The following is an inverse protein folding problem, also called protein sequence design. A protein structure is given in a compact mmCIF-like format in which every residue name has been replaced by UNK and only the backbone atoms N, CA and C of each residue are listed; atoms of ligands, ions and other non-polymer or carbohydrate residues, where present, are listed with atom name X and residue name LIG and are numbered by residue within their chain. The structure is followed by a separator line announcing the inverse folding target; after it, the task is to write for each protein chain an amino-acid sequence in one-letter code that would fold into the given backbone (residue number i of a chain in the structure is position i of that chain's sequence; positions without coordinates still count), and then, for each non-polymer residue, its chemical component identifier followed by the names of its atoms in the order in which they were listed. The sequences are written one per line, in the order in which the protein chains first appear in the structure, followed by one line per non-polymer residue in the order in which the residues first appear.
data_IF_033187316015
#
_entry.id   IF_033187316015
#
_cell.length_a   1.000
_cell.length_b   1.000
_cell.length_c   1.000
_cell.angle_alpha   90.00
_cell.angle_beta   90.00
_cell.angle_gamma   90.00
#
_symmetry.space_group_name_H-M   'P 1'
#
loop_
_entity.id
_entity.type
_entity.pdbx_description
1 polymer ?
#
# COMPACT_ATOMS: atom_id res chain seq x y z
N UNK A 1 36.18 39.42 -0.17
CA UNK A 1 35.10 39.09 -1.07
C UNK A 1 35.64 37.64 -0.14
N UNK A 2 34.83 37.06 0.27
CA UNK A 2 34.98 35.74 0.96
C UNK A 2 33.78 34.69 0.25
N UNK A 3 34.76 33.80 -0.27
CA UNK A 3 34.86 32.56 -0.84
C UNK A 3 32.96 31.53 -0.76
N UNK A 4 32.15 31.84 -1.46
CA UNK A 4 30.57 31.01 -1.00
C UNK A 4 31.37 29.49 -1.61
N UNK A 5 30.95 28.92 -0.29
CA UNK A 5 31.13 27.32 -0.36
C UNK A 5 29.67 26.43 -1.08
N UNK A 6 29.92 25.89 -2.06
CA UNK A 6 28.87 25.31 -2.91
C UNK A 6 28.36 23.85 -1.70
N UNK A 7 27.91 23.31 -1.23
CA UNK A 7 27.72 21.93 -0.40
C UNK A 7 26.68 21.53 -1.44
N UNK A 8 27.36 19.80 -1.89
CA UNK A 8 26.02 19.09 -3.02
C UNK A 8 25.30 18.66 -1.88
N UNK A 9 23.66 19.31 -1.98
CA UNK A 9 23.06 18.20 -1.25
C UNK A 9 23.27 16.74 -1.88
N UNK A 10 23.79 15.95 -0.95
CA UNK A 10 23.59 14.17 -0.87
C UNK A 10 22.28 14.35 -1.47
N UNK A 11 21.77 13.20 -2.16
CA UNK A 11 20.46 12.31 -2.29
C UNK A 11 20.69 11.34 -1.24
N UNK A 12 20.09 11.66 0.26
CA UNK A 12 19.72 10.61 0.82
C UNK A 12 18.44 9.03 0.63
N UNK A 13 19.53 8.38 0.29
CA UNK A 13 18.93 7.30 -0.23
C UNK A 13 18.15 6.69 0.94
N UNK A 14 16.68 7.03 1.58
CA UNK A 14 16.65 6.44 2.37
C UNK A 14 16.02 4.96 1.82
N UNK A 15 16.43 3.75 2.10
CA UNK A 15 16.13 2.22 1.69
C UNK A 15 14.24 1.97 1.94
N UNK A 16 13.97 3.02 1.73
CA UNK A 16 12.14 2.89 1.81
C UNK A 16 11.55 1.96 0.28
N UNK A 17 12.62 1.15 -0.02
CA UNK A 17 11.84 0.58 -1.53
C UNK A 17 10.42 -0.26 -0.93
N UNK A 18 9.76 -0.45 -2.24
CA UNK A 18 8.64 -0.70 -2.27
C UNK A 18 8.62 -2.43 -0.96
N UNK A 19 9.53 -3.03 -1.29
CA UNK A 19 9.38 -4.09 -0.69
C UNK A 19 8.59 -4.58 0.73
N UNK A 20 8.86 -3.64 1.57
CA UNK A 20 8.04 -3.76 2.54
C UNK A 20 6.96 -3.24 3.13
N UNK A 21 6.54 -2.97 1.72
CA UNK A 21 4.74 -2.54 1.67
C UNK A 21 3.68 -3.64 1.31
N UNK A 22 2.66 -4.14 1.96
CA UNK A 22 1.86 -4.95 0.82
C UNK A 22 0.15 -3.55 1.00
N UNK A 23 -0.15 -4.26 -0.48
CA UNK A 23 -1.47 -3.43 -0.96
C UNK A 23 -2.51 -4.34 -0.70
N UNK A 24 -3.62 -4.63 -0.48
CA UNK A 24 -4.64 -5.26 -0.21
C UNK A 24 -5.50 -4.28 -1.07
N UNK A 25 -6.09 -5.35 -2.30
CA UNK A 25 -7.16 -5.11 -3.05
C UNK A 25 -8.55 -5.94 -2.92
N UNK A 26 -9.56 -5.18 -2.84
CA UNK A 26 -10.93 -5.93 -2.89
C UNK A 26 -10.96 -6.51 -4.42
N UNK A 27 -10.77 -7.48 -4.80
CA UNK A 27 -11.39 -7.86 -6.16
C UNK A 27 -13.11 -8.13 -6.79
N UNK A 28 -14.04 -8.03 -5.76
CA UNK A 28 -15.34 -8.10 -6.14
C UNK A 28 -15.51 -6.03 -6.06
N UNK A 29 -14.54 -5.40 -6.23
CA UNK A 29 -14.78 -3.75 -6.44
C UNK A 29 -14.45 -3.19 -7.35
N UNK A 30 -14.69 -3.12 -8.73
CA UNK A 30 -14.43 -2.30 -9.67
C UNK A 30 -13.20 -1.42 -9.53
N UNK A 31 -13.94 -0.20 -8.55
CA UNK A 31 -13.00 0.66 -8.09
C UNK A 31 -11.79 1.04 -7.33
N UNK A 32 -11.62 0.00 -6.66
CA UNK A 32 -10.86 -0.82 -5.61
C UNK A 32 -9.79 -1.51 -6.96
N UNK A 33 -10.15 -2.28 -7.24
CA UNK A 33 -8.82 -3.01 -8.88
C UNK A 33 -8.05 -1.67 -9.26
N UNK A 34 -9.02 -0.44 -9.64
CA UNK A 34 -9.04 0.40 -10.69
C UNK A 34 -7.60 1.60 -10.03
N UNK A 35 -8.07 1.44 -8.71
CA UNK A 35 -7.13 2.36 -7.84
C UNK A 35 -5.75 1.93 -7.08
N UNK A 36 -6.18 0.05 -6.97
CA UNK A 36 -5.52 -0.87 -6.10
C UNK A 36 -4.35 -0.90 -7.36
N UNK A 37 -4.45 -1.19 -8.79
CA UNK A 37 -3.32 -1.55 -10.01
C UNK A 37 -2.91 -0.16 -10.34
N UNK A 38 -3.11 1.17 -10.19
CA UNK A 38 -2.88 2.32 -10.67
C UNK A 38 -1.16 2.12 -9.71
N UNK A 39 -2.36 1.96 -8.54
CA UNK A 39 -0.84 2.27 -6.86
C UNK A 39 -0.13 1.35 -7.22
N UNK A 40 -0.17 -0.29 -7.62
CA UNK A 40 0.94 -0.88 -7.94
C UNK A 40 1.69 -0.46 -9.46
N UNK A 41 1.13 0.05 -9.97
CA UNK A 41 2.25 0.02 -10.74
C UNK A 41 3.29 1.15 -11.00
N UNK A 42 2.28 2.87 -10.34
CA UNK A 42 3.58 4.06 -9.89
C UNK A 42 4.40 3.75 -8.93
N UNK A 43 4.26 2.37 -7.77
CA UNK A 43 5.23 2.18 -6.87
C UNK A 43 6.23 1.33 -6.91
N UNK A 44 6.04 0.21 -8.22
CA UNK A 44 6.66 -0.88 -8.66
C UNK A 44 6.29 -1.59 -7.33
N UNK A 45 5.17 -1.83 -6.95
CA UNK A 45 5.06 -2.80 -5.78
C UNK A 45 5.24 -4.18 -6.02
N UNK A 46 6.04 -5.46 -5.55
CA UNK A 46 6.28 -6.43 -5.90
C UNK A 46 4.88 -7.40 -5.88
N UNK A 47 4.50 -8.03 -7.02
CA UNK A 47 3.63 -8.93 -6.99
C UNK A 47 2.89 -9.75 -5.51
N UNK A 48 4.49 -10.39 -5.02
CA UNK A 48 4.15 -10.89 -3.88
C UNK A 48 3.46 -10.36 -2.79
N UNK A 49 3.52 -9.08 -2.91
CA UNK A 49 3.12 -7.99 -2.03
C UNK A 49 2.03 -7.15 -2.16
N UNK A 50 1.02 -7.78 -3.06
CA UNK A 50 -0.39 -7.54 -3.78
C UNK A 50 -1.25 -8.67 -3.24
N UNK A 51 -2.25 -8.14 -1.91
CA UNK A 51 -2.86 -9.51 -1.43
C UNK A 51 -4.46 -9.01 -2.04
N UNK A 52 -5.29 -9.77 -2.14
CA UNK A 52 -6.63 -9.97 -3.03
C UNK A 52 -7.47 -10.04 -1.97
N UNK A 53 -7.61 -9.59 -1.18
CA UNK A 53 -9.08 -10.15 0.05
C UNK A 53 -10.37 -9.64 -0.68
N UNK A 54 -11.79 -10.61 -0.75
CA UNK A 54 -12.78 -10.59 -1.33
C UNK A 54 -13.97 -9.66 0.00
N UNK A 55 -13.86 -8.79 -0.18
CA UNK A 55 -14.84 -7.96 0.73
C UNK A 55 -16.28 -7.94 0.05
N UNK A 56 -17.28 -7.43 1.14
CA UNK A 56 -18.36 -6.72 0.14
C UNK A 56 -18.96 -5.58 0.75
N UNK A 57 -18.93 -4.54 -0.13
CA UNK A 57 -19.39 -3.08 0.13
C UNK A 57 -20.36 -2.64 0.54
N UNK A 58 -21.32 -3.86 0.76
CA UNK A 58 -22.82 -2.96 1.32
C UNK A 58 -23.11 -2.51 2.25
N UNK A 59 -21.70 -2.00 3.09
CA UNK A 59 -21.72 -1.46 4.46
C UNK A 59 -20.37 -0.19 4.01
N UNK A 60 -20.72 1.12 3.50
CA UNK A 60 -19.87 2.10 3.27
C UNK A 60 -19.29 2.19 5.09
N UNK A 61 -20.03 2.05 5.63
CA UNK A 61 -19.19 1.76 7.63
C UNK A 61 -19.38 0.98 8.03
N UNK A 62 -18.32 0.25 8.47
CA UNK A 62 -17.80 -0.62 9.27
C UNK A 62 -17.79 -0.76 10.98
N UNK A 63 -18.13 -1.30 10.97
CA UNK A 63 -17.46 -1.37 13.00
C UNK A 63 -15.83 -1.76 12.98
N UNK A 64 -15.21 -1.65 14.14
CA UNK A 64 -14.18 -1.52 14.44
C UNK A 64 -14.31 -3.43 14.62
N UNK A 65 -15.14 -4.14 15.36
CA UNK A 65 -15.17 -5.35 15.21
C UNK A 65 -15.27 -6.29 13.55
N UNK A 66 -16.39 -5.50 13.02
CA UNK A 66 -16.37 -6.57 11.67
C UNK A 66 -15.02 -6.13 11.08
N UNK A 67 -14.37 -4.90 11.15
CA UNK A 67 -13.21 -5.04 10.37
C UNK A 67 -11.98 -6.08 10.86
N UNK A 68 -11.59 -5.66 12.27
CA UNK A 68 -10.94 -6.99 12.66
C UNK A 68 -11.54 -8.28 12.53
N UNK A 69 -12.33 -8.86 12.59
CA UNK A 69 -12.75 -10.06 12.26
C UNK A 69 -12.90 -10.80 10.89
N UNK A 70 -13.12 -9.75 9.96
CA UNK A 70 -13.61 -10.23 8.29
C UNK A 70 -12.16 -9.39 7.33
N UNK A 71 -11.60 -8.37 8.29
CA UNK A 71 -10.46 -7.71 7.43
C UNK A 71 -9.15 -8.42 7.91
N UNK A 72 -8.85 -7.96 8.83
CA UNK A 72 -7.51 -7.59 9.64
C UNK A 72 -7.26 -9.39 10.15
N UNK A 73 -7.94 -10.07 10.45
CA UNK A 73 -7.79 -11.55 10.86
C UNK A 73 -7.30 -12.93 9.69
N UNK A 74 -8.28 -12.32 8.87
CA UNK A 74 -7.71 -13.21 7.22
C UNK A 74 -6.83 -12.47 6.70
N UNK A 75 -6.53 -11.29 7.03
CA UNK A 75 -5.23 -10.57 6.24
C UNK A 75 -4.01 -11.20 6.83
N UNK A 76 -3.46 -11.69 7.91
CA UNK A 76 -2.38 -11.68 9.09
C UNK A 76 -2.53 -13.19 8.68
N UNK A 77 -3.26 -14.00 8.23
CA UNK A 77 -3.49 -15.46 8.29
C UNK A 77 -2.56 -15.35 6.40
N UNK A 78 -2.43 -14.45 5.70
CA UNK A 78 -1.87 -14.75 4.47
C UNK A 78 -0.59 -14.10 4.32
N UNK A 79 0.28 -13.39 5.38
CA UNK A 79 1.34 -12.69 5.50
C UNK A 79 2.46 -14.16 6.46
#
# INVERSE_FOLDING_TARGET
MPLLAIIPAATALAGGGPQNVAVIVNPRDPDSLAVGNAYVNLREIPAQNVIYLPWTPNVRTSTGAQYRDKLLKPLLAEL
#
